data_IF_560193210044
#
_entry.id   IF_560193210044
#
_cell.length_a   1.000
_cell.length_b   1.000
_cell.length_c   1.000
_cell.angle_alpha   90.00
_cell.angle_beta   90.00
_cell.angle_gamma   90.00
#
_symmetry.space_group_name_H-M   'P 1'
#
loop_
_entity.id
_entity.type
_entity.pdbx_description
1 polymer ?
#
# COMPACT_ATOMS: atom_id res chain seq x y z
N UNK A 1 33.60 92.76 88.65
CA UNK A 1 33.97 91.34 88.35
C UNK A 1 32.27 90.69 88.19
N UNK A 2 31.77 90.90 87.16
CA UNK A 2 29.87 91.21 87.25
C UNK A 2 30.10 91.16 85.34
N UNK A 3 30.18 90.70 84.18
CA UNK A 3 29.39 90.42 83.33
C UNK A 3 30.48 90.12 82.31
N UNK A 4 31.38 89.78 82.08
CA UNK A 4 32.56 89.14 81.46
C UNK A 4 32.56 87.76 81.40
N UNK A 5 32.44 87.13 82.39
CA UNK A 5 32.98 85.39 82.40
C UNK A 5 31.15 84.54 81.68
N UNK A 6 30.07 84.97 82.15
CA UNK A 6 28.98 84.75 81.93
C UNK A 6 28.63 84.39 80.11
N UNK A 7 29.78 85.49 79.33
CA UNK A 7 29.79 85.31 77.66
C UNK A 7 30.60 83.86 77.43
N UNK A 8 31.37 84.16 78.05
CA UNK A 8 32.18 82.72 77.76
C UNK A 8 32.02 81.28 77.65
N UNK A 9 30.90 81.01 78.67
CA UNK A 9 30.77 79.85 78.94
C UNK A 9 29.47 79.52 78.04
N UNK A 10 28.43 80.31 77.46
CA UNK A 10 27.37 80.42 76.62
C UNK A 10 27.83 80.15 74.99
N UNK A 11 28.68 80.54 74.74
CA UNK A 11 29.53 80.55 73.11
C UNK A 11 30.44 79.06 73.05
N UNK A 12 30.87 78.78 74.04
CA UNK A 12 31.47 77.14 74.02
C UNK A 12 30.44 76.23 74.32
N UNK A 13 29.54 75.94 74.95
CA UNK A 13 28.05 75.27 75.12
C UNK A 13 27.63 74.99 73.82
N UNK A 14 27.37 76.37 72.93
CA UNK A 14 26.43 76.13 71.83
C UNK A 14 27.58 75.49 70.66
N UNK A 15 28.65 76.12 70.31
CA UNK A 15 29.50 75.25 70.03
C UNK A 15 29.75 73.90 69.84
N UNK A 16 29.72 73.08 70.60
CA UNK A 16 29.65 71.60 71.13
C UNK A 16 28.85 71.53 70.93
N UNK A 17 27.36 71.68 70.92
CA UNK A 17 26.23 71.08 70.51
C UNK A 17 25.96 71.28 69.17
N UNK A 18 26.06 72.59 68.38
CA UNK A 18 26.44 72.52 66.51
C UNK A 18 27.30 71.69 66.29
N UNK A 19 28.58 71.54 66.99
CA UNK A 19 29.31 69.86 66.68
C UNK A 19 28.83 68.69 67.04
N UNK A 20 28.08 68.19 67.63
CA UNK A 20 27.78 67.12 67.78
C UNK A 20 26.57 66.70 66.73
N UNK A 21 25.22 68.16 66.53
CA UNK A 21 24.53 67.90 65.61
C UNK A 21 25.16 67.54 63.83
N UNK A 22 26.14 68.21 63.28
CA UNK A 22 27.39 67.87 62.96
C UNK A 22 27.50 67.07 62.68
N UNK A 23 28.14 66.49 63.49
CA UNK A 23 29.02 65.23 63.46
C UNK A 23 28.02 64.05 63.34
N UNK A 24 26.45 63.37 63.90
CA UNK A 24 25.85 62.49 64.33
C UNK A 24 24.97 62.50 62.50
N UNK A 25 24.75 64.22 62.21
CA UNK A 25 24.52 64.09 60.51
C UNK A 25 25.69 63.47 59.38
N UNK A 26 26.49 63.67 60.00
CA UNK A 26 27.77 63.10 59.14
C UNK A 26 27.76 62.01 58.94
N UNK A 27 27.59 61.59 60.63
CA UNK A 27 27.76 59.78 60.39
C UNK A 27 26.39 58.81 60.10
N UNK A 28 25.16 59.90 60.01
CA UNK A 28 24.24 59.11 59.67
C UNK A 28 24.02 59.23 57.84
N UNK A 29 24.83 60.13 57.40
CA UNK A 29 24.76 60.51 55.95
C UNK A 29 25.89 59.30 55.52
N UNK A 30 26.57 59.07 56.42
CA UNK A 30 27.67 58.21 56.20
C UNK A 30 27.00 56.34 56.34
N UNK A 31 25.76 56.25 56.41
CA UNK A 31 25.36 54.67 56.45
C UNK A 31 24.49 54.76 55.37
N UNK A 32 24.04 55.49 54.55
CA UNK A 32 23.31 55.69 53.41
C UNK A 32 23.95 54.81 52.37
N UNK A 33 25.04 55.72 52.11
CA UNK A 33 25.98 54.94 50.57
C UNK A 33 26.51 53.33 51.08
N UNK A 34 26.62 53.05 52.26
CA UNK A 34 26.79 51.63 52.63
C UNK A 34 25.28 51.21 52.16
N UNK A 35 24.08 51.61 52.44
CA UNK A 35 22.95 50.85 52.09
C UNK A 35 22.86 50.69 50.74
N UNK A 36 22.82 51.65 49.98
CA UNK A 36 23.19 51.59 48.62
C UNK A 36 23.87 51.11 47.75
N UNK A 37 25.13 50.61 48.37
CA UNK A 37 25.72 49.78 47.67
C UNK A 37 25.18 48.53 47.39
N UNK A 38 24.84 47.67 49.30
CA UNK A 38 23.99 46.66 49.31
C UNK A 38 23.27 46.73 48.50
N UNK A 39 22.24 47.36 48.05
CA UNK A 39 21.08 47.67 47.11
C UNK A 39 21.56 47.26 46.15
N UNK A 40 22.86 47.83 45.16
CA UNK A 40 22.69 47.40 43.87
C UNK A 40 23.78 46.49 43.93
N UNK A 41 24.23 45.93 45.15
CA UNK A 41 24.95 44.51 44.89
C UNK A 41 23.84 43.53 44.55
N UNK A 42 22.43 43.99 45.14
CA UNK A 42 21.73 42.68 45.59
C UNK A 42 21.13 43.23 43.97
N UNK A 43 20.33 43.85 43.82
CA UNK A 43 20.25 44.42 42.50
C UNK A 43 20.75 43.42 41.25
N UNK A 44 22.22 43.77 41.39
CA UNK A 44 23.57 42.90 40.55
C UNK A 44 23.12 41.74 40.27
N UNK A 45 22.28 41.31 41.39
CA UNK A 45 22.67 39.74 41.90
C UNK A 45 21.38 39.13 41.58
N UNK A 46 20.40 40.02 41.85
CA UNK A 46 18.73 39.56 41.33
C UNK A 46 18.85 39.36 39.42
N UNK A 47 19.54 40.40 38.88
CA UNK A 47 19.53 40.44 37.95
C UNK A 47 20.82 39.54 36.89
N UNK A 48 21.69 38.77 37.84
CA UNK A 48 22.69 37.88 37.35
C UNK A 48 21.23 36.45 37.58
N UNK A 49 21.12 36.25 38.79
CA UNK A 49 20.50 35.23 39.05
C UNK A 49 18.80 35.09 38.10
N UNK A 50 18.61 35.75 37.41
CA UNK A 50 17.07 36.46 36.55
C UNK A 50 17.95 35.72 35.22
N UNK A 51 19.25 36.24 34.75
CA UNK A 51 19.65 36.09 33.56
C UNK A 51 20.34 34.60 33.33
N UNK A 52 20.57 34.05 34.79
CA UNK A 52 20.96 32.29 34.98
C UNK A 52 19.67 31.74 34.53
N UNK A 53 18.71 32.05 35.23
CA UNK A 53 17.46 31.34 35.26
C UNK A 53 17.06 31.74 34.00
N UNK A 54 16.78 32.77 33.17
CA UNK A 54 16.27 32.34 31.53
C UNK A 54 17.11 31.54 30.78
N UNK A 55 18.66 31.84 30.46
CA UNK A 55 19.36 30.91 30.49
C UNK A 55 19.16 29.46 30.56
N UNK A 56 18.75 28.68 31.42
CA UNK A 56 19.02 27.05 31.74
C UNK A 56 17.36 26.86 31.35
N UNK A 57 15.99 28.08 31.75
CA UNK A 57 14.79 27.40 30.73
C UNK A 57 14.87 27.55 29.48
N UNK A 58 15.37 28.13 29.07
CA UNK A 58 15.59 28.81 27.14
C UNK A 58 16.58 26.98 26.70
N UNK A 59 17.76 26.74 27.47
CA UNK A 59 18.18 25.74 27.15
C UNK A 59 17.41 24.13 27.22
N UNK A 60 16.87 24.15 28.12
CA UNK A 60 15.79 22.94 28.36
C UNK A 60 14.48 23.04 27.58
N UNK A 61 13.95 24.62 27.23
CA UNK A 61 12.96 24.57 25.74
C UNK A 61 13.65 24.11 24.53
N UNK A 62 14.72 24.37 24.64
CA UNK A 62 15.64 24.50 23.27
C UNK A 62 15.82 22.55 23.02
N UNK A 63 16.38 22.49 24.03
CA UNK A 63 16.33 21.15 23.73
C UNK A 63 15.23 19.83 23.85
N UNK A 64 14.11 19.86 24.47
CA UNK A 64 12.61 19.75 24.44
C UNK A 64 12.20 19.79 22.76
N UNK A 65 12.03 21.34 22.40
CA UNK A 65 11.91 21.61 20.82
C UNK A 65 12.90 20.34 19.95
N UNK A 66 14.35 20.76 20.40
CA UNK A 66 15.05 19.90 18.90
C UNK A 66 14.91 18.21 19.69
N UNK A 67 14.49 17.66 20.32
CA UNK A 67 14.08 16.05 20.73
C UNK A 67 12.81 15.85 19.87
N UNK A 68 11.68 16.94 20.06
CA UNK A 68 10.38 16.89 19.36
C UNK A 68 10.50 16.91 17.87
N UNK A 69 10.94 17.54 17.63
CA UNK A 69 11.63 17.95 15.94
C UNK A 69 12.32 16.63 15.49
N UNK A 70 13.46 16.21 16.20
CA UNK A 70 14.18 15.14 15.71
C UNK A 70 12.68 13.60 15.66
N UNK A 71 12.19 13.60 16.26
CA UNK A 71 11.11 12.38 16.45
C UNK A 71 10.58 12.90 15.42
N UNK A 72 9.85 14.13 14.77
CA UNK A 72 8.85 14.16 14.18
C UNK A 72 9.63 13.97 12.78
N UNK A 73 10.58 14.46 12.37
CA UNK A 73 11.07 14.12 11.37
C UNK A 73 11.86 12.38 11.03
N UNK A 74 11.96 11.81 12.21
CA UNK A 74 12.01 9.99 12.38
C UNK A 74 10.42 9.79 11.80
N UNK A 75 9.45 10.05 12.26
CA UNK A 75 8.18 9.80 11.94
C UNK A 75 7.80 10.16 10.12
N UNK A 76 7.93 11.12 9.85
CA UNK A 76 7.71 11.54 9.11
C UNK A 76 8.41 10.54 7.70
N UNK A 77 9.67 10.48 8.27
CA UNK A 77 10.23 9.93 6.91
C UNK A 77 9.94 8.41 6.97
N UNK A 78 9.89 7.43 7.81
CA UNK A 78 8.91 6.16 7.84
C UNK A 78 7.69 6.45 6.61
N UNK A 79 6.70 7.33 7.30
CA UNK A 79 5.26 7.04 6.83
C UNK A 79 5.57 7.68 5.00
N UNK A 80 6.75 8.67 5.08
CA UNK A 80 7.05 8.76 3.62
C UNK A 80 7.76 7.63 2.67
N UNK A 81 8.47 6.83 3.43
CA UNK A 81 8.98 5.58 3.18
C UNK A 81 7.65 4.33 2.47
N UNK A 82 7.10 4.22 3.79
CA UNK A 82 5.79 3.28 3.46
C UNK A 82 4.81 3.98 2.07
N UNK A 83 4.71 4.85 2.08
CA UNK A 83 3.82 5.68 1.56
C UNK A 83 4.31 5.53 -0.27
N UNK A 84 6.19 5.61 -0.37
CA UNK A 84 6.85 5.30 -1.31
C UNK A 84 6.92 4.08 -2.41
N UNK A 85 6.30 2.74 -1.25
CA UNK A 85 6.44 1.48 -1.13
C UNK A 85 4.97 0.93 -1.66
N UNK A 86 3.78 1.43 -1.27
CA UNK A 86 2.61 1.38 -1.58
C UNK A 86 2.07 2.19 -3.16
N UNK A 87 2.72 3.07 -2.72
CA UNK A 87 2.97 3.76 -4.45
C UNK A 87 3.13 3.26 -5.92
N UNK A 88 3.98 2.24 -5.28
CA UNK A 88 4.51 1.68 -6.44
C UNK A 88 4.07 0.37 -6.58
N UNK A 89 4.43 -0.42 -5.63
CA UNK A 89 3.78 -1.82 -5.25
C UNK A 89 1.78 -1.75 -5.92
N UNK A 90 1.20 -0.79 -5.49
CA UNK A 90 -0.33 -1.53 -5.59
C UNK A 90 -0.78 -1.31 -6.69
N UNK A 91 0.22 -0.39 -7.99
CA UNK A 91 -0.46 -0.24 -9.45
C UNK A 91 0.26 -1.40 -9.96
N UNK A 92 0.96 -2.02 -9.85
CA UNK A 92 1.59 -3.43 -10.04
C UNK A 92 0.62 -4.38 -9.89
N UNK A 93 0.09 -4.68 -9.19
CA UNK A 93 -0.92 -5.32 -8.10
C UNK A 93 -1.71 -5.09 -9.03
N UNK A 94 -2.41 -4.61 -8.83
CA UNK A 94 -3.95 -3.89 -9.76
C UNK A 94 -3.79 -3.98 -10.98
N UNK A 95 -2.88 -4.23 -11.73
CA UNK A 95 -2.51 -5.02 -13.06
C UNK A 95 -2.15 -6.07 -13.30
N UNK A 96 -1.65 -6.87 -12.22
CA UNK A 96 -1.99 -8.00 -12.04
C UNK A 96 -2.98 -8.75 -12.31
N UNK A 97 -3.61 -8.22 -11.20
CA UNK A 97 -5.01 -8.56 -10.85
C UNK A 97 -6.03 -8.25 -11.80
N UNK A 98 -6.15 -7.24 -12.63
CA UNK A 98 -7.05 -6.72 -13.93
C UNK A 98 -6.32 -7.61 -15.10
N UNK A 99 -5.07 -8.35 -15.46
CA UNK A 99 -4.72 -9.35 -16.16
C UNK A 99 -5.38 -10.53 -15.86
N UNK A 100 -5.11 -10.99 -14.98
CA UNK A 100 -5.84 -12.19 -14.40
C UNK A 100 -7.48 -11.93 -14.81
N UNK A 101 -8.40 -10.97 -14.40
CA UNK A 101 -9.52 -10.59 -14.71
C UNK A 101 -9.76 -11.30 -16.36
N UNK A 102 -8.91 -10.00 -16.96
CA UNK A 102 -9.41 -9.90 -18.23
C UNK A 102 -9.06 -12.04 -19.59
N UNK A 103 -7.73 -12.18 -18.66
CA UNK A 103 -7.58 -13.47 -19.47
C UNK A 103 -8.41 -14.62 -19.18
N UNK A 104 -9.00 -14.56 -17.35
CA UNK A 104 -10.25 -15.76 -17.34
C UNK A 104 -11.46 -15.01 -17.97
N UNK A 105 -11.74 -13.69 -18.33
CA UNK A 105 -12.62 -13.75 -18.82
C UNK A 105 -12.73 -13.99 -20.23
N UNK A 106 -11.96 -13.74 -21.29
CA UNK A 106 -11.64 -13.69 -22.28
C UNK A 106 -11.68 -15.40 -22.74
N UNK A 107 -11.05 -16.04 -22.17
CA UNK A 107 -11.16 -17.26 -21.97
C UNK A 107 -12.74 -18.20 -21.82
N UNK A 108 -13.46 -17.70 -20.98
CA UNK A 108 -14.34 -17.99 -20.74
C UNK A 108 -15.34 -17.94 -22.48
N UNK A 109 -15.32 -16.65 -22.85
CA UNK A 109 -16.06 -15.88 -23.97
C UNK A 109 -15.95 -16.52 -25.02
N UNK A 110 -14.61 -17.50 -25.31
CA UNK A 110 -14.21 -18.21 -26.53
C UNK A 110 -14.81 -19.12 -26.38
N UNK A 111 -14.82 -20.14 -25.11
CA UNK A 111 -14.37 -21.58 -24.55
C UNK A 111 -16.78 -21.53 -24.92
N UNK A 112 -17.34 -20.50 -24.35
CA UNK A 112 -18.68 -20.99 -24.33
C UNK A 112 -19.14 -20.67 -25.82
N UNK A 113 -18.33 -19.80 -26.61
CA UNK A 113 -19.08 -20.07 -27.91
C UNK A 113 -18.18 -20.60 -29.11
N UNK A 114 -17.74 -21.43 -28.43
CA UNK A 114 -16.77 -22.56 -29.03
C UNK A 114 -17.44 -24.17 -28.89
N UNK A 115 -18.29 -24.25 -27.48
CA UNK A 115 -19.25 -25.19 -26.97
C UNK A 115 -20.96 -24.89 -27.91
N UNK A 116 -21.00 -24.02 -28.29
CA UNK A 116 -22.12 -24.16 -28.59
C UNK A 116 -22.17 -24.55 -30.35
N UNK A 117 -20.86 -23.74 -30.69
CA UNK A 117 -20.69 -23.77 -32.04
C UNK A 117 -20.58 -26.04 -32.12
N UNK A 118 -19.75 -26.18 -31.68
CA UNK A 118 -20.06 -27.75 -31.22
C UNK A 118 -21.09 -28.60 -31.24
N UNK A 119 -21.98 -28.13 -30.38
CA UNK A 119 -23.56 -28.73 -30.44
C UNK A 119 -24.17 -28.30 -31.45
N UNK A 120 -23.94 -27.43 -32.29
CA UNK A 120 -24.52 -26.85 -33.43
C UNK A 120 -24.54 -27.83 -34.76
N UNK A 121 -23.36 -27.83 -34.89
CA UNK A 121 -22.87 -28.89 -35.75
C UNK A 121 -23.31 -30.52 -35.47
N UNK A 122 -23.23 -30.95 -34.29
CA UNK A 122 -23.93 -32.21 -34.25
C UNK A 122 -24.98 -32.35 -34.49
N UNK A 123 -25.67 -31.40 -33.96
CA UNK A 123 -27.65 -31.24 -34.27
C UNK A 123 -27.38 -31.14 -35.86
N UNK A 124 -26.93 -31.08 -36.82
CA UNK A 124 -27.15 -30.76 -38.44
C UNK A 124 -26.65 -31.79 -39.03
N UNK A 125 -25.80 -33.14 -38.51
CA UNK A 125 -25.44 -34.31 -38.57
C UNK A 125 -26.73 -35.42 -38.54
N UNK A 126 -27.17 -34.82 -37.62
CA UNK A 126 -28.44 -35.66 -37.09
C UNK A 126 -30.02 -35.22 -37.93
N UNK A 127 -29.97 -34.36 -37.62
CA UNK A 127 -31.33 -33.57 -38.39
C UNK A 127 -31.02 -34.07 -40.05
N UNK A 128 -29.62 -34.26 -40.66
CA UNK A 128 -29.77 -34.27 -42.08
C UNK A 128 -29.80 -35.97 -42.52
N UNK A 129 -29.60 -36.73 -41.62
CA UNK A 129 -29.86 -38.22 -42.37
C UNK A 129 -31.23 -38.21 -42.20
N UNK A 130 -32.12 -37.68 -41.68
CA UNK A 130 -33.69 -37.94 -42.63
C UNK A 130 -34.40 -38.91 -43.04
N UNK A 131 -33.32 -39.11 -44.44
CA UNK A 131 -33.62 -39.68 -45.32
C UNK A 131 -33.91 -41.18 -45.10
N UNK A 132 -33.64 -42.04 -44.37
CA UNK A 132 -33.64 -43.26 -44.17
C UNK A 132 -34.10 -44.05 -42.82
N UNK A 133 -35.73 -43.93 -42.69
CA UNK A 133 -36.86 -43.34 -41.50
C UNK A 133 -36.89 -45.05 -40.63
N UNK A 134 -35.56 -45.90 -41.09
CA UNK A 134 -36.24 -47.33 -39.98
C UNK A 134 -35.31 -48.45 -40.05
N UNK A 135 -33.74 -48.02 -40.34
CA UNK A 135 -32.91 -48.80 -39.62
C UNK A 135 -31.89 -47.84 -38.56
N UNK A 136 -31.72 -46.64 -38.35
CA UNK A 136 -31.27 -46.23 -37.17
C UNK A 136 -31.62 -45.30 -36.35
N UNK A 137 -32.76 -46.41 -35.23
CA UNK A 137 -31.98 -46.51 -33.95
C UNK A 137 -31.09 -47.17 -33.94
N UNK A 138 -29.99 -46.18 -34.08
CA UNK A 138 -28.65 -46.68 -33.60
C UNK A 138 -28.29 -46.01 -32.23
N UNK A 139 -28.24 -46.63 -30.75
CA UNK A 139 -27.91 -46.74 -29.92
C UNK A 139 -27.05 -45.61 -29.23
N UNK A 140 -25.92 -45.26 -30.48
CA UNK A 140 -25.13 -44.89 -30.39
C UNK A 140 -25.15 -42.73 -30.83
N UNK A 141 -26.02 -42.64 -31.41
CA UNK A 141 -26.08 -41.37 -31.58
C UNK A 141 -26.63 -40.60 -30.39
N UNK A 142 -27.72 -41.21 -29.20
CA UNK A 142 -28.45 -40.39 -28.49
C UNK A 142 -26.86 -40.88 -27.26
N UNK A 143 -26.45 -42.06 -27.38
CA UNK A 143 -25.78 -41.90 -26.77
C UNK A 143 -24.55 -41.08 -26.31
N UNK A 144 -23.90 -40.86 -27.81
CA UNK A 144 -22.95 -39.37 -27.72
C UNK A 144 -23.60 -38.26 -27.48
N UNK A 145 -25.10 -37.99 -27.52
CA UNK A 145 -25.43 -36.53 -27.27
C UNK A 145 -25.61 -36.72 -25.56
N UNK A 146 -26.06 -37.48 -24.98
CA UNK A 146 -25.92 -37.97 -23.63
C UNK A 146 -24.62 -37.88 -22.75
N UNK A 147 -23.53 -38.21 -23.44
CA UNK A 147 -21.92 -37.71 -23.39
C UNK A 147 -21.54 -36.18 -23.23
N UNK A 148 -22.65 -35.86 -24.51
CA UNK A 148 -22.04 -34.45 -24.47
C UNK A 148 -22.60 -33.50 -24.09
N UNK A 149 -23.95 -33.64 -23.55
CA UNK A 149 -24.57 -32.96 -22.55
C UNK A 149 -24.00 -33.33 -21.41
N UNK A 150 -23.93 -34.31 -20.66
CA UNK A 150 -23.13 -34.20 -19.68
C UNK A 150 -21.61 -33.47 -19.25
N UNK A 151 -20.76 -33.67 -20.13
CA UNK A 151 -19.75 -32.42 -20.92
C UNK A 151 -20.01 -31.21 -20.64
N UNK A 152 -21.22 -30.83 -21.10
CA UNK A 152 -21.79 -29.36 -21.59
C UNK A 152 -22.03 -29.19 -19.92
N UNK A 153 -22.52 -30.37 -18.95
CA UNK A 153 -23.39 -29.57 -17.57
C UNK A 153 -22.06 -29.52 -16.82
N UNK A 154 -20.81 -30.58 -16.94
CA UNK A 154 -19.06 -30.59 -16.01
C UNK A 154 -19.24 -29.19 -16.10
N UNK A 155 -19.05 -28.80 -17.60
CA UNK A 155 -18.63 -27.20 -17.86
C UNK A 155 -19.35 -26.14 -17.68
N UNK A 156 -20.72 -26.59 -17.03
CA UNK A 156 -21.08 -25.03 -17.10
C UNK A 156 -21.06 -24.82 -15.62
N UNK A 157 -20.51 -26.20 -14.61
CA UNK A 157 -20.78 -26.23 -13.42
C UNK A 157 -19.19 -25.47 -12.92
N UNK A 158 -18.01 -25.41 -14.10
CA UNK A 158 -16.77 -25.30 -13.97
C UNK A 158 -16.71 -24.07 -13.90
N UNK A 159 -17.64 -23.03 -15.09
CA UNK A 159 -18.14 -21.56 -15.33
C UNK A 159 -18.34 -21.05 -13.95
N UNK A 160 -19.23 -21.82 -13.18
CA UNK A 160 -20.06 -21.40 -12.22
C UNK A 160 -18.99 -21.51 -10.97
N UNK A 161 -18.10 -21.99 -10.38
CA UNK A 161 -17.37 -22.03 -9.87
C UNK A 161 -16.28 -21.05 -10.57
N UNK A 162 -15.86 -20.56 -11.39
CA UNK A 162 -15.09 -19.50 -11.97
C UNK A 162 -15.48 -18.04 -12.18
N UNK A 163 -16.71 -17.93 -12.36
CA UNK A 163 -17.68 -16.90 -11.55
C UNK A 163 -17.45 -16.26 -10.35
N UNK A 164 -17.38 -17.47 -8.99
CA UNK A 164 -16.98 -16.99 -7.92
C UNK A 164 -15.83 -16.46 -8.01
N UNK A 165 -14.61 -17.15 -8.61
CA UNK A 165 -13.29 -16.53 -9.09
C UNK A 165 -13.38 -14.60 -8.93
N UNK A 166 -14.62 -14.69 -9.82
CA UNK A 166 -14.22 -13.35 -11.14
C UNK A 166 -14.66 -12.41 -9.53
N UNK A 167 -15.68 -12.74 -8.72
CA UNK A 167 -16.19 -12.02 -8.02
C UNK A 167 -15.15 -11.24 -6.38
N UNK A 168 -14.28 -12.81 -6.63
CA UNK A 168 -13.09 -12.43 -5.26
C UNK A 168 -12.10 -11.85 -5.81
N UNK A 169 -11.50 -11.81 -7.46
CA UNK A 169 -10.45 -11.20 -7.65
C UNK A 169 -11.28 -9.44 -7.89
N UNK A 170 -12.81 -9.15 -8.03
CA UNK A 170 -13.42 -8.13 -8.39
C UNK A 170 -13.01 -7.44 -6.68
N UNK A 171 -13.46 -7.94 -5.52
CA UNK A 171 -12.94 -7.66 -4.39
C UNK A 171 -11.54 -7.43 -3.64
N UNK A 172 -10.84 -8.01 -4.38
CA UNK A 172 -9.45 -7.41 -4.10
C UNK A 172 -8.73 -6.70 -5.05
N UNK A 173 -9.45 -6.32 -6.24
CA UNK A 173 -9.29 -5.08 -6.93
C UNK A 173 -10.01 -3.36 -6.15
N UNK A 174 -10.82 -4.13 -5.54
CA UNK A 174 -11.66 -3.02 -4.24
C UNK A 174 -10.34 -2.79 -3.31
N UNK A 175 -9.58 -4.08 -2.36
CA UNK A 175 -8.95 -3.64 -1.57
C UNK A 175 -8.00 -2.88 -1.89
N UNK A 176 -7.03 -3.47 -3.24
CA UNK A 176 -5.91 -2.95 -3.73
C UNK A 176 -6.37 -1.18 -3.75
N UNK A 177 -7.49 -1.17 -4.06
CA UNK A 177 -7.60 0.30 -4.43
C UNK A 177 -7.98 1.22 -2.77
N UNK A 178 -7.96 0.82 -2.12
CA UNK A 178 -8.29 1.44 -0.60
C UNK A 178 -6.62 1.48 -0.16
N UNK A 179 -5.83 0.61 -0.26
CA UNK A 179 -4.74 0.55 -0.02
C UNK A 179 -3.72 2.09 -0.80
N UNK A 180 -4.41 2.41 -2.01
CA UNK A 180 -4.82 3.82 -2.61
C UNK A 180 -4.28 4.95 -2.11
N UNK A 181 -6.42 5.17 -1.63
CA UNK A 181 -6.45 5.90 -0.42
C UNK A 181 -5.87 6.57 0.36
N UNK A 182 -5.61 5.05 1.11
CA UNK A 182 -4.86 5.40 2.49
C UNK A 182 -3.27 5.52 1.87
N UNK A 183 -2.48 5.37 0.79
CA UNK A 183 -1.49 6.13 0.59
C UNK A 183 -1.49 7.97 0.32
N UNK A 184 -2.70 8.18 -0.58
CA UNK A 184 -3.21 9.78 -0.32
C UNK A 184 -3.06 10.17 0.72
N UNK A 185 -4.05 9.48 1.68
CA UNK A 185 -3.90 9.89 3.15
C UNK A 185 -2.92 10.76 4.14
N UNK A 186 -1.90 9.84 3.67
CA UNK A 186 -0.50 9.39 4.02
C UNK A 186 0.39 10.87 3.42
N UNK A 187 0.32 11.37 2.31
CA UNK A 187 1.05 11.92 1.51
C UNK A 187 0.07 13.84 1.96
N UNK A 188 -0.91 13.49 2.43
CA UNK A 188 -1.58 14.62 2.87
C UNK A 188 -1.31 14.97 4.26
N UNK A 189 -0.69 14.15 5.17
CA UNK A 189 0.04 13.78 6.42
C UNK A 189 0.88 14.73 5.94
N UNK A 190 2.25 14.14 5.22
CA UNK A 190 3.38 14.41 4.95
C UNK A 190 3.86 15.82 4.34
N UNK A 191 2.60 16.40 3.56
CA UNK A 191 2.23 17.94 3.21
C UNK A 191 2.24 18.58 3.91
N UNK A 192 1.59 18.53 5.30
CA UNK A 192 0.58 19.47 6.43
C UNK A 192 2.06 19.90 6.66
N UNK A 193 2.64 18.50 7.37
CA UNK A 193 3.68 18.67 8.10
C UNK A 193 4.85 19.36 7.79
N UNK A 194 5.00 19.29 6.90
CA UNK A 194 6.24 19.76 5.95
C UNK A 194 5.77 20.96 6.19
N UNK A 195 4.70 21.86 5.57
CA UNK A 195 4.45 23.23 5.94
C UNK A 195 4.04 23.46 7.21
N UNK A 196 3.96 22.85 8.06
CA UNK A 196 4.51 23.31 9.46
C UNK A 196 5.41 23.41 9.73
N UNK A 197 6.56 22.21 9.51
CA UNK A 197 8.09 22.47 9.52
C UNK A 197 8.24 23.50 9.07
N UNK A 198 8.44 24.01 8.08
CA UNK A 198 8.83 25.51 7.90
C UNK A 198 8.16 26.37 8.26
N UNK A 199 6.71 26.81 8.15
CA UNK A 199 6.14 27.59 9.72
C UNK A 199 6.82 27.84 10.27
N UNK A 200 6.94 27.01 11.39
CA UNK A 200 7.97 26.69 12.35
C UNK A 200 9.31 27.26 12.37
N UNK A 201 9.92 26.88 11.35
CA UNK A 201 11.50 27.21 11.19
C UNK A 201 11.82 28.70 10.62
N UNK A 202 10.56 29.65 10.13
CA UNK A 202 10.48 30.56 9.96
C UNK A 202 9.78 31.47 11.55
N UNK A 203 8.89 31.05 12.09
CA UNK A 203 8.69 31.54 13.74
C UNK A 203 10.03 31.05 14.30
N UNK A 204 10.67 30.21 14.23
CA UNK A 204 11.72 29.65 15.27
C UNK A 204 13.10 30.90 14.83
N UNK A 205 13.21 30.93 13.55
CA UNK A 205 14.34 32.28 12.97
C UNK A 205 13.61 33.81 13.82
N UNK A 206 12.39 33.91 13.62
CA UNK A 206 11.63 35.32 14.16
C UNK A 206 10.79 35.41 15.54
N UNK A 207 11.00 34.26 16.28
CA UNK A 207 10.38 34.41 18.08
C UNK A 207 11.60 34.84 19.14
N UNK A 208 12.18 34.55 18.89
CA UNK A 208 13.92 34.44 19.54
C UNK A 208 13.30 33.93 20.58
N UNK A 209 13.13 34.27 22.35
CA UNK A 209 13.25 34.12 23.92
C UNK A 209 11.32 34.15 23.64
N UNK A 210 10.48 34.45 22.77
CA UNK A 210 8.88 34.46 23.09
C UNK A 210 8.62 33.38 22.47
N UNK A 211 8.64 32.28 23.14
CA UNK A 211 8.23 30.73 23.12
C UNK A 211 6.40 30.55 23.32
N UNK A 212 5.71 32.07 22.67
CA UNK A 212 4.32 31.53 22.71
C UNK A 212 3.57 30.36 21.26
N UNK A 213 4.57 30.92 20.18
CA UNK A 213 4.25 30.10 18.92
C UNK A 213 4.70 28.83 18.98
N UNK A 214 5.71 28.54 19.26
CA UNK A 214 6.36 27.48 19.48
C UNK A 214 4.65 26.05 20.31
N UNK A 215 4.33 26.50 21.78
CA UNK A 215 3.14 25.34 21.55
C UNK A 215 2.65 25.54 20.71
N UNK A 216 1.73 26.33 19.74
CA UNK A 216 1.05 25.87 18.93
C UNK A 216 1.35 25.03 17.90
N UNK A 217 2.50 25.30 17.26
CA UNK A 217 3.69 24.29 16.29
C UNK A 217 3.76 22.94 17.04
N UNK A 218 3.91 22.87 18.40
CA UNK A 218 3.91 21.66 19.15
C UNK A 218 2.79 20.80 19.30
N UNK A 219 1.46 21.26 19.46
CA UNK A 219 0.34 20.44 19.32
C UNK A 219 -0.20 20.50 18.08
N UNK A 220 0.10 20.99 17.10
CA UNK A 220 -0.23 20.72 15.74
C UNK A 220 0.75 19.87 14.81
N UNK A 221 1.98 19.75 15.84
CA UNK A 221 2.79 18.61 15.69
C UNK A 221 2.46 17.00 16.49
N UNK A 222 2.15 17.05 17.36
CA UNK A 222 0.87 15.70 18.38
C UNK A 222 0.39 15.57 17.62
N UNK A 223 -0.78 16.42 17.09
CA UNK A 223 -1.95 16.19 15.99
C UNK A 223 -1.55 15.42 14.75
N UNK A 224 -0.19 15.79 13.60
CA UNK A 224 -0.10 15.08 12.76
C UNK A 224 0.13 13.79 13.28
N UNK A 225 1.55 14.11 13.59
CA UNK A 225 2.40 12.11 14.79
C UNK A 225 0.70 11.49 14.93
N UNK A 226 -0.21 11.32 15.67
CA UNK A 226 -1.40 10.77 15.76
C UNK A 226 -2.18 10.12 14.56
N UNK A 227 -2.19 11.22 13.60
CA UNK A 227 -2.88 11.03 12.32
C UNK A 227 -1.93 9.89 11.97
N UNK A 228 -0.90 10.14 11.64
CA UNK A 228 0.28 9.53 10.57
C UNK A 228 0.37 7.96 11.46
N UNK A 229 0.37 7.55 12.34
CA UNK A 229 0.49 6.80 13.59
C UNK A 229 -0.80 6.16 12.98
N UNK A 230 -2.29 6.17 13.05
CA UNK A 230 -3.41 5.95 12.83
C UNK A 230 -3.52 5.51 11.51
N UNK A 231 -3.33 6.15 10.05
CA UNK A 231 -2.86 6.23 9.02
C UNK A 231 -2.31 4.68 8.88
N UNK A 232 -1.18 4.57 9.92
CA UNK A 232 -0.01 3.62 9.19
C UNK A 232 -0.85 2.47 10.17
N UNK A 233 -1.55 2.26 10.86
CA UNK A 233 -2.61 0.92 11.91
C UNK A 233 -3.16 0.29 10.63
N UNK A 234 -3.88 1.77 10.34
CA UNK A 234 -4.98 1.09 9.25
C UNK A 234 -4.26 0.54 7.46
N UNK A 235 -3.13 0.99 7.48
CA UNK A 235 -2.75 0.25 5.88
C UNK A 235 -2.29 -1.23 6.62
N UNK A 236 -1.48 -1.50 7.66
CA UNK A 236 -0.73 -2.52 8.20
C UNK A 236 -2.31 -3.57 7.92
N UNK A 237 -3.54 -2.81 8.88
CA UNK A 237 -4.65 -3.95 8.62
C UNK A 237 -5.18 -4.44 7.33
N UNK A 238 -5.45 -3.45 6.43
CA UNK A 238 -5.58 -3.70 4.72
C UNK A 238 -4.81 -4.28 4.12
N UNK A 239 -3.47 -4.54 4.23
CA UNK A 239 -2.60 -5.45 3.91
C UNK A 239 -2.97 -6.91 4.35
N UNK A 240 -3.04 -6.83 5.94
CA UNK A 240 -3.72 -8.03 6.20
C UNK A 240 -4.41 -8.74 5.59
N UNK A 241 -5.41 -8.10 5.97
CA UNK A 241 -6.52 -8.51 5.50
C UNK A 241 -6.77 -8.61 3.07
N UNK A 242 -5.80 -8.00 2.62
CA UNK A 242 -5.66 -7.99 1.42
C UNK A 242 -4.67 -9.85 1.06
N UNK A 243 -3.88 -10.28 2.29
CA UNK A 243 -3.27 -11.07 2.21
C UNK A 243 -3.64 -12.23 2.56
N UNK A 244 -4.85 -12.15 3.79
CA UNK A 244 -5.76 -13.15 4.15
C UNK A 244 -6.61 -13.72 3.15
N UNK A 245 -7.30 -12.54 1.83
CA UNK A 245 -7.92 -12.95 0.98
C UNK A 245 -7.63 -13.67 -0.11
N UNK A 246 -6.22 -12.98 -0.38
CA UNK A 246 -4.91 -13.40 -1.53
C UNK A 246 -4.93 -15.14 -1.28
N UNK A 247 -4.87 -15.51 -0.12
CA UNK A 247 -4.68 -16.69 0.29
C UNK A 247 -5.91 -17.59 -0.27
N UNK A 248 -6.68 -17.07 0.59
CA UNK A 248 -8.21 -17.72 0.40
C UNK A 248 -8.37 -18.09 -1.19
N UNK A 249 -8.34 -16.97 -1.88
CA UNK A 249 -8.20 -17.08 -3.58
C UNK A 249 -7.30 -17.95 -4.05
N UNK A 250 -6.18 -18.09 -3.66
CA UNK A 250 -4.99 -18.93 -4.22
C UNK A 250 -5.44 -20.85 -3.80
N UNK A 251 -5.90 -20.81 -2.48
CA UNK A 251 -6.26 -22.25 -2.22
C UNK A 251 -7.72 -22.43 -2.91
N UNK A 252 -8.69 -21.80 -3.26
CA UNK A 252 -9.83 -21.95 -4.07
C UNK A 252 -9.25 -22.16 -5.35
N UNK A 253 -8.22 -21.05 -5.92
CA UNK A 253 -7.73 -21.84 -7.43
C UNK A 253 -6.93 -22.77 -7.68
N UNK A 254 -6.32 -23.03 -6.26
CA UNK A 254 -5.74 -24.46 -6.65
C UNK A 254 -7.04 -25.72 -6.77
N UNK A 255 -7.89 -25.74 -5.85
CA UNK A 255 -9.08 -26.64 -5.50
C UNK A 255 -9.76 -26.59 -7.01
N UNK A 256 -10.04 -26.03 -7.26
CA UNK A 256 -10.68 -25.82 -8.99
C UNK A 256 -10.02 -25.95 -10.00
N UNK A 257 -8.17 -26.32 -10.03
CA UNK A 257 -7.05 -26.51 -10.80
C UNK A 257 -7.43 -28.32 -10.80
N UNK A 258 -7.82 -28.68 -10.22
CA UNK A 258 -7.85 -29.81 -9.77
C UNK A 258 -8.59 -30.61 -10.04
N UNK A 259 -9.99 -29.84 -9.96
CA UNK A 259 -11.40 -30.45 -10.44
C UNK A 259 -11.52 -30.21 -11.64
N UNK A 260 -11.07 -28.83 -12.48
CA UNK A 260 -11.05 -28.59 -13.41
C UNK A 260 -10.00 -30.13 -14.14
N UNK A 261 -9.27 -30.20 -13.74
CA UNK A 261 -8.04 -31.16 -14.51
C UNK A 261 -8.73 -32.69 -14.69
N UNK A 262 -9.37 -32.86 -13.66
CA UNK A 262 -10.35 -34.35 -13.48
C UNK A 262 -11.41 -34.16 -14.48
N UNK A 263 -12.11 -32.64 -14.65
CA UNK A 263 -13.25 -32.45 -15.62
C UNK A 263 -12.88 -32.96 -17.05
N UNK A 264 -11.64 -32.17 -17.50
CA UNK A 264 -10.67 -32.21 -18.60
C UNK A 264 -10.26 -33.68 -19.00
N UNK A 265 -9.47 -34.26 -18.50
CA UNK A 265 -9.54 -35.92 -18.21
C UNK A 265 -10.58 -36.46 -18.98
N UNK A 266 -11.71 -36.64 -17.97
CA UNK A 266 -13.02 -37.00 -18.34
C UNK A 266 -13.94 -36.84 -19.93
N UNK A 267 -13.40 -35.37 -20.04
CA UNK A 267 -13.87 -34.45 -21.24
C UNK A 267 -13.51 -34.95 -22.41
N UNK A 268 -11.95 -35.08 -22.25
CA UNK A 268 -11.02 -35.68 -23.62
C UNK A 268 -11.17 -36.76 -24.03
N UNK A 269 -11.34 -37.60 -22.46
CA UNK A 269 -11.79 -39.34 -23.05
C UNK A 269 -13.65 -39.56 -23.63
N UNK A 270 -14.00 -38.02 -22.93
CA UNK A 270 -15.50 -38.47 -23.86
C UNK A 270 -15.34 -37.57 -24.84
N UNK A 271 -14.82 -36.63 -25.71
CA UNK A 271 -14.51 -36.17 -27.22
C UNK A 271 -13.71 -37.05 -27.98
N UNK A 272 -13.07 -38.02 -27.37
CA UNK A 272 -12.31 -39.25 -27.99
C UNK A 272 -13.48 -40.14 -28.85
N UNK A 273 -13.78 -40.45 -27.63
CA UNK A 273 -14.92 -41.31 -28.08
C UNK A 273 -15.73 -41.12 -29.12
N UNK A 274 -16.39 -40.06 -28.70
CA UNK A 274 -17.44 -39.20 -30.05
C UNK A 274 -16.99 -38.90 -31.14
N UNK A 275 -15.33 -38.80 -31.13
CA UNK A 275 -15.04 -38.60 -32.28
C UNK A 275 -14.36 -40.19 -33.50
N UNK A 276 -14.15 -41.14 -32.21
CA UNK A 276 -14.02 -42.54 -32.88
C UNK A 276 -15.64 -42.77 -33.58
N UNK A 277 -16.47 -42.88 -32.90
CA UNK A 277 -18.01 -42.73 -32.82
C UNK A 277 -18.29 -42.08 -34.20
N UNK A 278 -18.01 -41.15 -34.23
CA UNK A 278 -18.16 -40.06 -35.52
C UNK A 278 -17.72 -40.69 -36.57
N UNK A 279 -16.22 -41.43 -36.92
CA UNK A 279 -15.60 -41.41 -37.77
C UNK A 279 -15.86 -43.03 -38.10
N UNK A 280 -16.56 -43.92 -37.41
CA UNK A 280 -16.61 -45.52 -37.65
C UNK A 280 -18.11 -44.91 -38.51
N UNK A 281 -18.92 -43.90 -38.22
CA UNK A 281 -19.86 -43.96 -38.50
C UNK A 281 -20.41 -43.17 -40.26
N UNK A 282 -19.01 -42.05 -39.63
CA UNK A 282 -19.09 -41.00 -41.41
C UNK A 282 -18.00 -42.75 -42.79
N UNK A 283 -17.03 -43.44 -41.80
CA UNK A 283 -17.00 -44.81 -43.13
C UNK A 283 -18.05 -45.63 -43.23
N UNK A 284 -19.42 -45.67 -42.18
CA UNK A 284 -19.81 -46.33 -42.52
C UNK A 284 -21.04 -46.04 -43.82
N UNK A 285 -21.42 -44.65 -43.27
CA UNK A 285 -22.10 -43.76 -44.31
C UNK A 285 -21.38 -43.23 -45.46
N UNK A 286 -20.35 -44.19 -46.26
CA UNK A 286 -19.91 -43.94 -47.35
C UNK A 286 -20.92 -43.80 -48.72
N UNK A 287 -21.75 -44.61 -48.45
CA UNK A 287 -22.62 -44.12 -50.04
C UNK A 287 -23.59 -42.62 -49.56
N UNK A 288 -23.12 -41.90 -48.30
CA UNK A 288 -24.00 -40.60 -48.23
C UNK A 288 -23.30 -39.45 -47.30
N UNK A 289 -22.18 -38.95 -48.32
CA UNK A 289 -22.08 -37.48 -48.20
C UNK A 289 -20.46 -36.92 -47.67
N UNK A 290 -20.17 -36.34 -48.97
CA UNK A 290 -19.18 -35.67 -48.49
C UNK A 290 -18.91 -34.60 -47.17
N UNK A 291 -20.39 -33.93 -47.10
CA UNK A 291 -20.38 -33.22 -45.92
C UNK A 291 -20.29 -33.40 -44.25
N UNK A 292 -20.84 -34.88 -44.21
CA UNK A 292 -20.49 -35.63 -42.48
C UNK A 292 -19.16 -35.54 -42.42
N UNK A 293 -18.31 -35.94 -43.43
CA UNK A 293 -16.88 -35.68 -43.19
C UNK A 293 -15.80 -34.35 -43.22
N UNK A 294 -16.66 -33.30 -43.72
CA UNK A 294 -15.57 -32.12 -43.45
C UNK A 294 -16.59 -31.55 -42.01
N UNK A 295 -17.68 -31.99 -41.56
CA UNK A 295 -18.04 -31.57 -40.06
C UNK A 295 -17.58 -32.05 -39.12
N UNK A 296 -17.13 -33.47 -39.14
CA UNK A 296 -16.23 -34.27 -38.06
C UNK A 296 -15.19 -33.21 -38.07
N UNK A 297 -14.42 -32.91 -38.97
CA UNK A 297 -13.26 -32.21 -39.16
C UNK A 297 -13.22 -31.02 -38.67
N UNK A 298 -14.35 -30.22 -38.37
CA UNK A 298 -14.66 -28.74 -37.97
C UNK A 298 -14.92 -29.32 -36.54
N UNK A 299 -15.43 -30.08 -35.74
CA UNK A 299 -16.04 -30.46 -34.67
C UNK A 299 -14.56 -30.79 -34.05
N UNK A 300 -13.47 -31.37 -34.71
CA UNK A 300 -12.26 -31.51 -34.30
C UNK A 300 -11.32 -30.90 -34.06
N UNK A 301 -11.69 -29.62 -35.09
CA UNK A 301 -10.46 -28.33 -35.06
C UNK A 301 -11.03 -27.86 -33.57
N UNK A 302 -12.67 -27.21 -33.05
CA UNK A 302 -12.77 -26.72 -32.54
C UNK A 302 -12.89 -27.15 -30.82
N UNK A 303 -12.42 -28.58 -30.70
CA UNK A 303 -12.31 -29.43 -29.71
C UNK A 303 -10.56 -28.88 -29.16
N UNK A 304 -9.54 -28.93 -30.29
CA UNK A 304 -8.06 -28.70 -30.36
C UNK A 304 -8.14 -27.26 -29.72
N UNK A 305 -8.95 -26.40 -30.17
CA UNK A 305 -8.50 -25.28 -30.03
C UNK A 305 -9.17 -24.79 -28.36
N UNK A 306 -10.22 -25.34 -27.61
CA UNK A 306 -10.66 -25.46 -26.36
C UNK A 306 -9.60 -26.06 -25.64
N UNK A 307 -8.83 -27.28 -25.98
CA UNK A 307 -7.67 -27.77 -25.18
C UNK A 307 -6.87 -26.30 -25.20
N UNK A 308 -6.69 -25.17 -26.27
CA UNK A 308 -5.54 -24.66 -26.35
C UNK A 308 -5.78 -23.24 -24.73
N UNK A 309 -7.35 -22.84 -25.32
CA UNK A 309 -8.14 -21.86 -24.36
C UNK A 309 -8.28 -22.71 -22.52
N UNK A 310 -7.85 -23.18 -22.56
CA UNK A 310 -7.75 -23.80 -21.31
C UNK A 310 -5.99 -23.86 -20.32
N UNK A 311 -5.42 -23.77 -21.35
CA UNK A 311 -3.89 -23.32 -20.43
C UNK A 311 -3.73 -21.40 -20.27
N UNK A 312 -5.14 -21.55 -20.31
CA UNK A 312 -4.85 -19.89 -19.71
C UNK A 312 -4.34 -20.15 -17.77
N UNK A 313 -5.28 -20.84 -17.58
CA UNK A 313 -5.19 -21.74 -16.15
C UNK A 313 -4.31 -21.55 -15.88
N UNK A 314 -2.75 -22.20 -16.36
CA UNK A 314 -1.36 -22.02 -15.39
C UNK A 314 -0.91 -20.95 -15.58
N UNK A 315 -1.02 -20.09 -16.86
CA UNK A 315 -0.45 -18.50 -16.41
C UNK A 315 -1.64 -17.26 -15.59
N UNK A 316 -2.90 -18.09 -15.14
CA UNK A 316 -3.33 -17.16 -13.99
C UNK A 316 -2.79 -17.53 -12.77
N UNK A 317 -2.56 -19.20 -12.35
CA UNK A 317 -1.85 -19.42 -11.46
C UNK A 317 -0.36 -18.80 -11.21
N UNK A 318 0.23 -18.83 -12.19
CA UNK A 318 1.47 -18.37 -12.32
C UNK A 318 1.45 -16.94 -11.56
N UNK A 319 0.35 -15.23 -11.97
CA UNK A 319 0.55 -14.89 -11.68
C UNK A 319 -0.22 -14.40 -10.99
N UNK A 320 -1.03 -15.16 -9.95
CA UNK A 320 -1.76 -15.13 -8.62
C UNK A 320 -0.41 -15.54 -7.70
N UNK A 321 0.40 -16.69 -7.96
CA UNK A 321 1.49 -17.00 -6.89
C UNK A 321 2.16 -15.66 -6.69
N UNK A 322 2.60 -15.26 -7.75
CA UNK A 322 3.69 -14.10 -8.03
C UNK A 322 3.01 -12.25 -7.18
N UNK A 323 1.47 -12.68 -6.86
CA UNK A 323 1.19 -11.65 -6.29
C UNK A 323 0.65 -12.01 -5.00
N UNK A 324 0.81 -13.45 -4.52
CA UNK A 324 0.41 -13.36 -3.30
C UNK A 324 2.06 -13.41 -2.35
N UNK A 325 3.47 -13.91 -2.96
CA UNK A 325 4.35 -13.73 -2.60
C UNK A 325 4.77 -12.50 -2.51
N UNK A 326 4.34 -11.48 -3.55
CA UNK A 326 4.68 -9.82 -3.42
C UNK A 326 3.88 -8.65 -2.41
N UNK A 327 2.86 -9.48 -2.28
CA UNK A 327 2.41 -8.93 -0.89
C UNK A 327 2.93 -9.55 0.54
N UNK A 328 3.03 -11.35 0.37
CA UNK A 328 3.66 -11.59 1.53
C UNK A 328 5.26 -11.09 1.56
N UNK A 329 6.01 -10.63 0.69
CA UNK A 329 7.46 -9.85 0.90
C UNK A 329 6.56 -8.36 1.64
N UNK A 330 5.83 -7.82 1.28
CA UNK A 330 5.27 -6.52 1.51
C UNK A 330 5.01 -6.43 3.40
N UNK A 331 4.18 -7.56 3.85
CA UNK A 331 3.75 -8.07 4.31
C UNK A 331 5.19 -8.15 5.48
N UNK A 332 5.93 -8.70 5.48
CA UNK A 332 7.19 -9.12 5.99
C UNK A 332 7.83 -7.45 6.62
N UNK A 333 7.90 -7.31 5.28
CA UNK A 333 8.73 -6.00 5.74
C UNK A 333 7.87 -4.55 6.15
N UNK A 334 6.74 -4.64 6.90
CA UNK A 334 5.98 -3.94 7.69
C UNK A 334 6.11 -4.67 8.73
N UNK A 335 5.82 -6.42 9.13
CA UNK A 335 6.00 -6.66 10.24
C UNK A 335 7.46 -6.45 10.81
N UNK A 336 8.59 -6.38 9.83
CA UNK A 336 9.95 -6.14 10.62
C UNK A 336 10.24 -4.50 11.38
N UNK A 337 9.79 -3.71 10.17
CA UNK A 337 9.82 -2.29 10.67
C UNK A 337 8.84 -2.26 11.86
N UNK A 338 7.40 -2.85 11.87
CA UNK A 338 7.18 -2.62 13.45
C UNK A 338 7.81 -3.02 14.86
N UNK A 339 8.07 -4.35 14.37
CA UNK A 339 9.03 -5.07 15.35
C UNK A 339 9.99 -4.36 16.14
N UNK A 340 10.72 -3.47 15.07
CA UNK A 340 11.79 -2.61 14.76
C UNK A 340 11.55 -1.18 15.75
N UNK A 341 10.44 -0.83 15.12
CA UNK A 341 9.45 0.43 16.14
C UNK A 341 9.33 -0.19 17.71
N UNK A 342 8.90 -0.77 17.87
CA UNK A 342 8.62 -1.21 19.17
C UNK A 342 9.55 -1.51 20.01
N UNK A 343 10.87 -2.08 19.46
CA UNK A 343 12.10 -2.73 20.43
C UNK A 343 12.81 -1.21 20.38
N UNK A 344 12.39 0.05 19.83
CA UNK A 344 13.30 1.18 19.77
C UNK A 344 14.70 1.21 18.91
N UNK A 345 14.94 -0.30 18.32
CA UNK A 345 15.86 -0.45 17.30
C UNK A 345 16.26 0.32 16.08
N UNK A 346 17.16 0.35 15.27
CA UNK A 346 16.90 1.11 13.71
C UNK A 346 15.72 0.48 12.76
N UNK A 347 14.92 1.34 12.49
CA UNK A 347 14.14 0.94 11.51
C UNK A 347 14.88 0.00 10.10
N UNK A 348 14.95 -1.14 9.71
CA UNK A 348 15.88 -1.37 8.33
C UNK A 348 15.02 -0.72 7.02
N UNK A 349 15.88 -0.29 6.41
CA UNK A 349 15.81 0.05 4.96
C UNK A 349 15.32 -0.66 4.32
N UNK A 350 13.93 -0.28 3.89
CA UNK A 350 13.23 -1.15 2.83
C UNK A 350 13.57 -0.79 1.62
N UNK A 351 13.97 -1.28 0.65
CA UNK A 351 14.25 -1.13 -0.59
C UNK A 351 13.74 -1.63 -1.34
N UNK A 352 12.69 -0.74 -2.09
CA UNK A 352 11.68 -1.35 -2.80
C UNK A 352 11.77 -1.15 -4.39
N UNK A 353 13.02 -0.50 -4.95
CA UNK A 353 13.82 -1.07 -6.12
C UNK A 353 14.36 -2.34 -5.99
N UNK A 354 14.96 -2.66 -4.79
CA UNK A 354 15.32 -4.04 -5.13
C UNK A 354 13.77 -5.48 -5.02
N UNK A 355 13.04 -5.06 -4.15
CA UNK A 355 11.69 -5.56 -4.02
C UNK A 355 10.92 -5.81 -5.66
N UNK A 356 10.87 -4.62 -6.26
CA UNK A 356 10.90 -4.54 -7.89
C UNK A 356 11.87 -5.46 -8.40
N UNK A 357 13.26 -5.07 -8.35
CA UNK A 357 13.78 -5.58 -9.28
C UNK A 357 13.37 -7.08 -9.20
N UNK A 358 13.42 -8.57 -7.87
CA UNK A 358 13.07 -9.38 -7.40
C UNK A 358 11.39 -9.94 -7.90
N UNK A 359 10.97 -9.22 -7.66
CA UNK A 359 9.23 -9.30 -8.39
C UNK A 359 9.77 -9.73 -10.20
N UNK A 360 10.46 -8.64 -10.68
CA UNK A 360 10.87 -8.68 -12.18
C UNK A 360 11.37 -9.49 -12.26
N UNK A 361 12.48 -10.57 -11.65
CA UNK A 361 13.11 -11.83 -11.80
C UNK A 361 12.13 -13.04 -12.44
N UNK A 362 11.13 -13.04 -11.35
CA UNK A 362 10.40 -14.21 -11.18
C UNK A 362 8.93 -13.88 -12.56
N UNK A 363 9.15 -12.82 -13.03
CA UNK A 363 8.30 -13.15 -14.21
C UNK A 363 8.63 -13.73 -15.39
N UNK A 364 7.51 -14.40 -16.11
CA UNK A 364 7.23 -15.35 -16.99
C UNK A 364 6.25 -15.14 -18.22
N UNK A 365 5.79 -14.30 -17.36
CA UNK A 365 4.49 -13.07 -18.55
C UNK A 365 4.72 -12.35 -19.12
N UNK A 366 4.57 -11.69 -20.40
CA UNK A 366 4.76 -10.42 -20.78
C UNK A 366 3.41 -9.61 -20.10
N UNK A 367 2.92 -9.74 -19.77
CA UNK A 367 1.69 -8.74 -19.26
C UNK A 367 2.36 -8.03 -17.76
N UNK A 368 2.88 -9.29 -17.18
CA UNK A 368 3.75 -8.88 -15.93
C UNK A 368 4.63 -7.68 -16.09
N UNK A 369 5.51 -8.05 -16.80
CA UNK A 369 6.12 -7.11 -17.60
C UNK A 369 6.16 -5.64 -17.77
N UNK A 370 5.12 -5.72 -18.31
CA UNK A 370 4.27 -4.52 -19.49
C UNK A 370 3.71 -3.64 -17.89
N UNK A 371 2.61 -4.29 -17.04
CA UNK A 371 2.23 -3.28 -15.92
C UNK A 371 3.72 -3.03 -14.75
N UNK A 372 4.51 -3.88 -14.78
CA UNK A 372 5.64 -3.58 -13.98
C UNK A 372 7.02 -2.23 -14.75
N UNK A 373 6.49 -2.10 -15.99
CA UNK A 373 7.26 -1.11 -16.47
C UNK A 373 6.40 0.32 -16.27
N UNK A 374 5.19 0.23 -16.54
CA UNK A 374 3.99 0.91 -17.28
C UNK A 374 4.00 2.71 -16.43
N UNK A 375 5.12 2.59 -15.37
CA UNK A 375 5.07 4.16 -14.82
C UNK A 375 6.91 4.79 -14.91
N UNK A 376 7.50 4.05 -15.63
CA UNK A 376 9.05 4.69 -15.44
C UNK A 376 8.96 4.91 -17.29
N UNK A 377 8.38 4.75 -18.19
CA UNK A 377 8.88 4.45 -19.82
C UNK A 377 8.06 5.46 -20.20
N UNK A 378 6.86 5.99 -20.09
CA UNK A 378 6.38 7.21 -20.85
C UNK A 378 7.10 8.39 -21.56
N UNK A 379 8.09 8.30 -21.34
CA UNK A 379 9.18 9.12 -22.36
C UNK A 379 9.97 8.54 -22.78
N UNK A 380 9.91 7.22 -23.13
CA UNK A 380 11.05 6.63 -24.42
C UNK A 380 10.14 5.75 -24.99
N UNK A 381 8.76 5.45 -25.06
CA UNK A 381 8.03 4.47 -25.62
C UNK A 381 7.81 5.37 -27.21
N UNK A 382 8.62 5.64 -28.03
CA UNK A 382 8.67 5.85 -29.54
C UNK A 382 9.54 4.97 -30.44
N UNK A 383 10.43 3.86 -29.85
CA UNK A 383 11.56 3.47 -30.54
C UNK A 383 10.99 2.29 -30.33
N UNK A 384 11.14 0.83 -31.13
CA UNK A 384 11.34 -0.62 -31.05
C UNK A 384 10.26 -1.24 -30.93
N UNK A 385 9.10 -1.56 -31.53
CA UNK A 385 8.57 -2.17 -32.31
C UNK A 385 9.99 -2.92 -32.82
N UNK A 386 9.93 -4.57 -32.28
CA UNK A 386 10.59 -5.83 -32.97
C UNK A 386 11.24 -6.68 -32.30
N UNK A 387 10.42 -7.98 -31.61
CA UNK A 387 11.52 -9.29 -31.99
C UNK A 387 10.81 -9.97 -31.04
N UNK A 388 9.74 -10.61 -31.55
CA UNK A 388 9.05 -12.32 -31.41
C UNK A 388 10.29 -13.29 -31.28
N UNK A 389 11.03 -13.77 -30.16
CA UNK A 389 11.80 -15.15 -30.59
C UNK A 389 10.77 -16.27 -29.69
N UNK A 390 10.41 -17.33 -30.48
CA UNK A 390 9.50 -18.49 -30.10
C UNK A 390 10.81 -19.59 -30.22
N UNK A 391 11.35 -19.87 -29.12
CA UNK A 391 11.64 -21.42 -28.85
C UNK A 391 11.01 -22.16 -28.57
#
# INVERSE_FOLDING_TARGET
>A
MTSMERNLFSTTTLTFIVGAIVFCGLVWLSHWWLAGLCLLSYLGFAWVLRAQIHKSTHLYQSRQLAYEKEKRHHVDQQVAKLEAIISRLVPVWQGHIVSVDQQMNQSVANMTERFSSIISEIEKVTSNSTGIADQLHSPGIEDDKALLKALFNDLNLMNSAKLHHLEQLTALVNDTKALDGLAAEVRKIAQQTNLLALNAAIEAARAGESGRGFAVVADEVRTLSAQSGQTGERITQQITELNQRMAELYQLTDAATLQESQALEGGESILIRVIDHLENRTLQMKDEGIQALELGRQVKREIEQILVDFQFQDRCDQMLRQLVASIDELTELIRVQQQAREAGLPIPEGDVDSLLAMMKQRYVATEQHIHHSSKKDSHYQHAEKSSINFF
#
